data_IF_477189895658
#
_entry.id   IF_477189895658
#
_cell.length_a   1.000
_cell.length_b   1.000
_cell.length_c   1.000
_cell.angle_alpha   90.00
_cell.angle_beta   90.00
_cell.angle_gamma   90.00
#
_symmetry.space_group_name_H-M   'P 1'
#
loop_
_entity.id
_entity.type
_entity.pdbx_description
1 polymer ?
#
# COMPACT_ATOMS: atom_id res chain seq x y z
N UNK A 1 -18.21 -25.85 20.35
CA UNK A 1 -17.30 -25.16 19.10
C UNK A 1 -16.69 -24.23 19.95
N UNK A 2 -15.12 -24.86 19.96
CA UNK A 2 -13.78 -24.34 20.48
C UNK A 2 -13.81 -23.49 19.91
N UNK A 3 -13.91 -21.72 20.01
CA UNK A 3 -12.66 -20.69 19.35
C UNK A 3 -11.51 -21.11 20.31
N UNK A 4 -10.70 -21.55 19.97
CA UNK A 4 -9.62 -21.11 20.57
C UNK A 4 -8.95 -19.78 19.92
N UNK A 5 -9.29 -19.12 21.05
CA UNK A 5 -8.28 -17.44 21.31
C UNK A 5 -7.04 -17.54 21.80
N UNK A 6 -6.17 -17.76 20.73
CA UNK A 6 -4.36 -18.26 20.81
C UNK A 6 -4.00 -16.95 21.04
N UNK A 7 -4.01 -17.16 22.84
CA UNK A 7 -3.45 -16.23 23.54
C UNK A 7 -1.92 -16.22 23.49
N UNK A 8 -1.34 -15.65 22.75
CA UNK A 8 -0.02 -15.17 22.13
C UNK A 8 0.46 -14.42 23.51
N UNK A 9 1.56 -14.83 24.58
CA UNK A 9 2.14 -14.36 25.59
C UNK A 9 3.25 -13.48 25.17
N UNK A 10 3.11 -12.82 24.72
CA UNK A 10 4.29 -11.91 24.52
C UNK A 10 4.57 -10.64 25.16
N UNK A 11 5.46 -10.38 25.81
CA UNK A 11 5.44 -9.25 26.49
C UNK A 11 4.75 -7.60 25.91
N UNK A 12 3.62 -7.06 26.93
CA UNK A 12 3.34 -6.06 26.37
C UNK A 12 4.52 -5.17 26.09
N UNK A 13 4.66 -4.58 24.97
CA UNK A 13 5.55 -3.67 24.54
C UNK A 13 5.11 -2.61 23.31
N UNK A 14 3.89 -3.15 23.14
CA UNK A 14 2.65 -2.53 22.55
C UNK A 14 1.59 -1.78 23.08
N UNK A 15 0.78 -0.93 22.75
CA UNK A 15 0.05 0.01 23.40
C UNK A 15 -1.48 -0.73 22.24
N UNK A 16 -1.13 -0.84 21.47
CA UNK A 16 -2.37 -1.28 20.49
C UNK A 16 -1.20 -2.37 19.18
N UNK A 17 -2.22 -2.82 18.60
CA UNK A 17 -1.42 -4.06 17.91
C UNK A 17 -2.73 -4.20 16.98
N UNK A 18 -2.91 -3.96 15.40
CA UNK A 18 -3.69 -4.39 14.25
C UNK A 18 -2.99 -5.70 13.29
N UNK A 19 -3.55 -6.15 11.97
CA UNK A 19 -3.37 -6.40 10.86
C UNK A 19 -1.74 -5.53 10.65
N UNK A 20 -2.35 -4.21 10.31
CA UNK A 20 -1.46 -3.37 9.52
C UNK A 20 -0.61 -2.73 10.18
N UNK A 21 -0.58 -2.21 11.33
CA UNK A 21 -0.29 -1.34 12.82
C UNK A 21 0.05 -2.23 14.09
N UNK A 22 0.69 -0.89 14.56
CA UNK A 22 1.51 -1.11 16.29
C UNK A 22 1.63 -0.18 16.70
N UNK A 23 1.03 0.52 17.78
CA UNK A 23 1.56 1.67 18.46
C UNK A 23 2.13 0.71 19.83
N UNK A 24 3.58 2.08 20.08
CA UNK A 24 4.23 1.45 20.83
C UNK A 24 3.74 2.31 22.40
N UNK A 25 4.54 2.47 23.51
CA UNK A 25 3.98 2.90 24.54
C UNK A 25 4.44 4.73 24.60
N UNK A 26 5.16 4.78 23.41
CA UNK A 26 5.42 6.19 23.31
C UNK A 26 4.92 7.25 22.43
N UNK A 27 3.66 6.58 22.17
CA UNK A 27 2.53 6.89 21.20
C UNK A 27 3.14 6.91 19.47
N UNK A 28 4.10 5.97 19.17
CA UNK A 28 4.43 6.07 18.00
C UNK A 28 4.23 4.58 17.29
N UNK A 29 2.96 5.16 16.23
CA UNK A 29 2.62 4.01 15.45
C UNK A 29 3.50 3.74 13.89
N UNK A 30 3.71 2.36 14.25
CA UNK A 30 4.45 1.95 13.58
C UNK A 30 3.85 1.18 12.67
N UNK A 31 4.13 0.59 10.94
CA UNK A 31 3.54 0.02 9.77
C UNK A 31 4.06 -1.56 10.19
N UNK A 32 3.27 -2.05 10.07
CA UNK A 32 3.99 -3.85 10.25
C UNK A 32 4.19 -3.84 8.84
N UNK A 33 5.34 -4.17 8.27
CA UNK A 33 6.30 -4.33 6.88
C UNK A 33 5.99 -5.95 6.68
N UNK A 34 6.61 -6.93 5.64
CA UNK A 34 6.11 -8.40 5.51
C UNK A 34 7.23 -9.09 6.36
N UNK A 35 8.23 -8.24 7.05
CA UNK A 35 9.58 -8.66 8.07
C UNK A 35 9.57 -7.67 9.11
N UNK A 36 9.75 -8.60 10.41
CA UNK A 36 9.75 -7.57 12.01
C UNK A 36 10.58 -6.55 11.96
N UNK A 37 11.47 -6.38 10.93
CA UNK A 37 12.59 -5.52 11.18
C UNK A 37 12.09 -4.19 10.55
N UNK A 38 11.34 -4.62 9.13
CA UNK A 38 11.10 -3.54 8.52
C UNK A 38 9.37 -2.57 9.17
N UNK A 39 9.81 -2.22 10.45
CA UNK A 39 8.40 -1.65 10.76
C UNK A 39 8.69 -0.17 10.79
N UNK A 40 8.29 0.18 9.75
CA UNK A 40 8.70 1.88 9.43
C UNK A 40 7.76 2.61 10.57
N UNK A 41 8.00 3.93 11.01
CA UNK A 41 7.50 4.76 11.83
C UNK A 41 6.43 5.67 11.11
N UNK A 42 4.79 5.50 10.99
CA UNK A 42 3.85 5.99 10.60
C UNK A 42 3.99 7.82 10.90
N UNK A 43 3.50 7.96 12.14
CA UNK A 43 3.35 8.99 13.03
C UNK A 43 3.27 8.84 14.80
N UNK A 44 3.36 9.75 15.54
CA UNK A 44 2.54 9.98 16.73
C UNK A 44 1.01 10.18 17.41
N UNK A 45 0.60 9.70 17.46
CA UNK A 45 -0.35 9.00 17.75
C UNK A 45 -0.45 9.22 19.28
N UNK A 46 -1.68 9.78 19.69
CA UNK A 46 -2.07 9.58 21.07
C UNK A 46 -2.79 8.33 21.61
N UNK A 47 -3.18 7.50 22.03
CA UNK A 47 -4.09 6.36 22.31
C UNK A 47 -5.44 6.72 22.17
N UNK A 48 -6.07 7.88 22.68
CA UNK A 48 -7.31 8.90 22.49
C UNK A 48 -7.69 8.78 21.25
N UNK A 49 -7.10 9.21 19.93
CA UNK A 49 -6.85 9.83 18.55
C UNK A 49 -6.39 9.07 18.28
N UNK A 50 -5.87 7.40 18.12
CA UNK A 50 -5.78 6.26 17.87
C UNK A 50 -6.71 6.13 16.42
N UNK A 51 -7.84 5.65 17.27
CA UNK A 51 -8.88 5.16 15.98
C UNK A 51 -9.30 6.27 14.90
N UNK A 52 -9.34 7.67 15.26
CA UNK A 52 -9.47 8.66 14.56
C UNK A 52 -8.31 8.47 13.11
N UNK A 53 -7.42 8.67 13.41
CA UNK A 53 -5.77 8.53 13.01
C UNK A 53 -5.77 7.37 12.11
N UNK A 54 -6.20 6.45 12.37
CA UNK A 54 -5.60 5.12 11.79
C UNK A 54 -7.40 4.98 10.66
N UNK A 55 -8.30 6.15 10.71
CA UNK A 55 -9.46 6.15 9.82
C UNK A 55 -8.55 6.51 9.22
N UNK A 56 -8.26 7.42 9.22
CA UNK A 56 -7.62 8.98 8.57
C UNK A 56 -6.38 8.32 7.41
N UNK A 57 -5.47 7.58 8.19
CA UNK A 57 -4.83 6.78 7.32
C UNK A 57 -5.14 5.42 6.23
N UNK A 58 -6.40 5.05 6.46
CA UNK A 58 -7.11 3.90 5.71
C UNK A 58 -7.43 4.16 5.05
N UNK A 59 -7.70 6.09 4.90
CA UNK A 59 -9.09 6.74 3.99
C UNK A 59 -8.29 7.10 3.01
N UNK A 60 -6.72 7.71 3.21
CA UNK A 60 -5.65 8.03 2.48
C UNK A 60 -5.42 7.28 2.06
N UNK A 61 -5.29 5.94 2.41
CA UNK A 61 -4.90 4.83 1.07
C UNK A 61 -5.76 4.64 0.12
N UNK A 62 -6.91 4.51 0.73
CA UNK A 62 -8.18 4.34 -0.13
C UNK A 62 -8.28 5.25 -1.32
N UNK A 63 -8.04 6.86 -0.91
CA UNK A 63 -8.01 7.92 -1.50
C UNK A 63 -6.91 7.43 -3.31
N UNK A 64 -5.42 7.05 -2.53
CA UNK A 64 -4.20 7.02 -3.24
C UNK A 64 -4.41 5.68 -3.82
N UNK A 65 -5.51 4.54 -4.01
CA UNK A 65 -5.76 3.45 -4.75
C UNK A 65 -6.76 3.69 -5.30
N UNK A 66 -7.61 4.69 -5.23
CA UNK A 66 -8.55 4.79 -5.84
C UNK A 66 -7.79 5.98 -7.34
N UNK A 67 -7.29 6.95 -6.62
CA UNK A 67 -6.19 7.97 -7.87
C UNK A 67 -4.90 6.93 -8.73
N UNK A 68 -4.16 6.36 -8.44
CA UNK A 68 -3.90 4.59 -8.93
C UNK A 68 -4.96 4.30 -9.99
N UNK A 69 -6.00 3.95 -9.77
CA UNK A 69 -7.09 3.10 -10.16
C UNK A 69 -7.69 4.03 -11.72
N UNK A 70 -7.80 5.20 -11.49
CA UNK A 70 -8.25 6.43 -11.94
C UNK A 70 -7.18 6.87 -13.06
N UNK A 71 -6.07 6.76 -12.55
CA UNK A 71 -4.85 7.26 -13.50
C UNK A 71 -4.53 5.95 -14.48
N UNK A 72 -4.60 4.55 -13.69
CA UNK A 72 -4.38 3.62 -14.98
C UNK A 72 -5.18 3.39 -15.82
N UNK A 73 -6.80 3.83 -15.64
CA UNK A 73 -7.96 3.41 -16.21
C UNK A 73 -7.97 5.08 -17.50
N UNK A 74 -7.01 5.99 -17.39
CA UNK A 74 -6.80 7.12 -18.03
C UNK A 74 -5.61 6.58 -19.56
N UNK A 75 -5.47 7.27 -19.80
CA UNK A 75 -3.58 7.58 -21.19
C UNK A 75 -2.97 8.47 -19.95
N UNK A 76 -2.20 7.03 -19.61
CA UNK A 76 -0.92 7.01 -18.59
C UNK A 76 0.15 6.76 -19.29
N UNK A 77 1.27 7.96 -19.36
CA UNK A 77 2.66 7.28 -19.67
C UNK A 77 3.42 6.68 -18.43
N UNK A 78 4.95 6.39 -19.04
CA UNK A 78 5.61 6.07 -17.79
C UNK A 78 6.21 7.07 -16.93
N UNK A 79 6.46 8.16 -16.89
CA UNK A 79 6.65 9.35 -16.99
C UNK A 79 5.68 9.90 -15.49
N UNK A 80 4.26 9.40 -15.67
CA UNK A 80 2.85 9.67 -14.94
C UNK A 80 3.17 8.30 -13.92
N UNK A 81 3.48 6.63 -14.45
CA UNK A 81 3.08 5.50 -13.69
C UNK A 81 4.69 5.80 -12.51
N UNK A 82 5.95 6.51 -12.91
CA UNK A 82 6.98 6.89 -11.91
C UNK A 82 6.25 7.40 -11.27
N UNK A 83 6.07 8.74 -11.59
CA UNK A 83 5.41 9.77 -10.30
C UNK A 83 4.66 9.03 -9.19
N UNK A 84 3.48 8.18 -9.94
CA UNK A 84 2.63 7.51 -8.76
C UNK A 84 3.14 6.53 -7.90
N UNK A 85 4.23 5.99 -8.59
CA UNK A 85 5.05 4.85 -7.54
C UNK A 85 5.93 5.81 -6.34
N UNK A 86 6.44 6.82 -7.10
CA UNK A 86 6.85 7.51 -5.78
C UNK A 86 6.22 8.58 -5.29
N UNK A 87 4.70 8.43 -5.44
CA UNK A 87 3.65 9.17 -4.42
C UNK A 87 3.22 7.89 -3.91
N UNK A 88 3.18 6.75 -4.44
CA UNK A 88 2.73 5.41 -3.29
C UNK A 88 3.58 5.21 -2.35
N UNK A 89 5.60 5.00 -2.51
CA UNK A 89 6.18 4.81 -1.49
C UNK A 89 6.42 5.97 -0.45
N UNK A 90 6.27 7.42 -0.83
CA UNK A 90 6.51 8.74 0.19
C UNK A 90 4.68 9.11 0.93
N UNK A 91 3.49 7.95 0.09
CA UNK A 91 2.65 8.15 1.50
C UNK A 91 3.04 7.18 2.30
N UNK A 92 2.20 8.17 3.59
CA UNK A 92 2.30 7.12 4.88
C UNK A 92 0.41 7.00 4.94
N UNK A 93 0.15 5.60 4.61
CA UNK A 93 -1.45 5.18 5.02
C UNK A 93 -0.65 3.88 5.59
N UNK A 94 -2.26 3.22 5.55
CA UNK A 94 -2.26 2.10 5.69
C UNK A 94 -2.86 0.87 5.08
N UNK A 95 -2.60 -0.09 4.55
CA UNK A 95 -2.93 -0.57 3.57
C UNK A 95 -1.84 -1.29 2.76
N UNK A 96 -2.42 -2.25 1.68
CA UNK A 96 -1.57 -2.81 0.80
C UNK A 96 -0.60 -2.17 -0.40
N UNK A 97 0.56 -1.64 -0.20
CA UNK A 97 1.33 -0.58 -1.10
C UNK A 97 1.92 -1.98 -1.66
N UNK A 98 2.07 -3.43 -1.39
CA UNK A 98 2.41 -3.93 -2.80
C UNK A 98 1.56 -4.64 -3.89
N UNK A 99 0.21 -4.30 -3.64
CA UNK A 99 -0.89 -4.58 -4.52
C UNK A 99 -0.81 -3.33 -5.48
N UNK A 100 -1.03 -1.79 -5.18
CA UNK A 100 -0.41 -0.87 -5.83
C UNK A 100 0.74 -0.22 -6.66
N UNK A 101 1.86 -0.94 -6.12
CA UNK A 101 2.94 -1.18 -7.00
C UNK A 101 2.48 -1.94 -8.06
N UNK A 102 2.44 -3.33 -7.74
CA UNK A 102 1.82 -4.63 -9.18
C UNK A 102 1.09 -3.91 -9.71
N UNK A 103 0.38 -3.06 -9.92
CA UNK A 103 -0.72 -2.95 -10.63
C UNK A 103 0.42 -1.50 -11.77
N UNK A 104 0.82 -1.11 -10.86
CA UNK A 104 1.91 0.29 -11.58
C UNK A 104 2.88 -0.40 -12.38
N UNK A 105 3.55 -1.69 -12.05
CA UNK A 105 4.40 -2.13 -12.71
C UNK A 105 3.83 -2.73 -13.74
N UNK A 106 2.94 -3.54 -13.71
CA UNK A 106 1.86 -4.08 -14.77
C UNK A 106 1.92 -3.41 -15.77
N UNK A 107 1.62 -2.08 -15.56
CA UNK A 107 0.85 -0.99 -16.57
C UNK A 107 1.90 -0.09 -17.64
N UNK A 108 3.48 -0.53 -16.85
CA UNK A 108 4.14 -0.10 -17.18
C UNK A 108 4.71 -0.89 -18.20
N UNK A 109 4.96 -2.47 -17.40
CA UNK A 109 4.85 -3.38 -18.52
C UNK A 109 3.80 -3.22 -20.17
N UNK A 110 3.01 -3.07 -19.71
CA UNK A 110 1.80 -2.93 -20.53
C UNK A 110 2.19 -2.08 -21.44
N UNK A 111 2.40 -0.93 -21.00
CA UNK A 111 3.28 0.57 -22.16
C UNK A 111 4.19 0.14 -23.18
N UNK A 112 5.24 -0.66 -22.21
CA UNK A 112 6.90 -0.72 -23.20
C UNK A 112 6.36 -2.02 -23.44
N UNK A 113 5.26 -3.04 -23.73
CA UNK A 113 4.95 -3.95 -24.99
C UNK A 113 4.19 -3.35 -26.01
N UNK A 114 3.33 -2.88 -25.56
CA UNK A 114 2.35 -2.30 -26.25
C UNK A 114 2.72 -1.03 -27.90
N UNK A 115 4.30 -1.44 -27.70
CA UNK A 115 5.01 -0.39 -29.03
C UNK A 115 5.67 -1.27 -30.06
N UNK A 116 5.19 -2.63 -29.27
CA UNK A 116 5.85 -3.90 -30.33
C UNK A 116 4.86 -4.73 -31.55
N UNK A 117 3.59 -4.05 -31.17
CA UNK A 117 2.62 -4.81 -31.55
C UNK A 117 1.56 -4.20 -32.72
N UNK A 118 3.00 -2.72 -33.57
CA UNK A 118 1.88 -2.11 -34.64
C UNK A 118 2.64 -2.41 -35.51
N UNK A 119 3.08 -3.74 -35.89
CA UNK A 119 3.45 -4.30 -37.61
C UNK A 119 2.97 -5.35 -38.03
N UNK A 120 1.97 -4.61 -38.75
CA UNK A 120 1.40 -5.21 -39.68
C UNK A 120 1.01 -6.49 -39.93
N UNK A 121 0.41 -7.27 -40.05
CA UNK A 121 -0.27 -8.38 -40.79
C UNK A 121 -0.26 -8.04 -42.15
N UNK A 122 0.61 -9.31 -43.21
CA UNK A 122 -0.36 -8.73 -44.70
C UNK A 122 -0.58 -10.51 -44.63
N UNK A 123 -1.29 -11.06 -44.91
CA UNK A 123 -1.71 -12.07 -46.00
C UNK A 123 -0.78 -12.17 -46.89
N UNK A 124 -0.45 -12.76 -47.82
CA UNK A 124 -1.32 -13.72 -49.19
C UNK A 124 -0.24 -14.48 -49.38
N UNK A 125 -0.98 -15.66 -49.68
CA UNK A 125 -1.10 -17.29 -50.38
C UNK A 125 0.24 -17.73 -51.03
#
# INVERSE_FOLDING_TARGET
MNTTMEENKETSQHVYEDEYVILTPNNELFLKGNDQEDREKLCEVSPDDLEDKLTELKEAFSELQSKVEETLAGDVSLEDLTSLEDEINSSKAIGDYDELKEQVDKKKSELAEGETDDASGEEET
#
